data_IF_966479267164
#
_entry.id   IF_966479267164
#
_cell.length_a   1.000
_cell.length_b   1.000
_cell.length_c   1.000
_cell.angle_alpha   90.00
_cell.angle_beta   90.00
_cell.angle_gamma   90.00
#
_symmetry.space_group_name_H-M   'P 1'
#
loop_
_entity.id
_entity.type
_entity.pdbx_description
1 polymer ?
#
# COMPACT_ATOMS: atom_id res chain seq x y z
N UNK A 1 1.09 24.32 6.33
CA UNK A 1 1.14 23.06 5.43
C UNK A 1 1.78 22.13 6.20
N UNK A 2 0.68 20.99 5.86
CA UNK A 2 0.68 20.01 6.75
C UNK A 2 1.60 18.74 6.63
N UNK A 3 2.29 19.06 7.26
CA UNK A 3 3.15 17.55 6.74
C UNK A 3 2.68 15.71 7.06
N UNK A 4 2.95 15.52 5.80
CA UNK A 4 2.47 14.25 5.79
C UNK A 4 3.47 12.76 6.58
N UNK A 5 4.39 13.56 6.89
CA UNK A 5 4.85 12.87 7.64
C UNK A 5 5.70 13.63 8.61
N UNK A 6 5.32 14.04 10.34
CA UNK A 6 5.03 15.17 11.21
C UNK A 6 6.04 15.22 11.95
N UNK A 7 7.47 14.00 11.94
CA UNK A 7 8.63 13.88 12.11
C UNK A 7 9.63 13.86 11.28
N UNK A 8 9.45 14.10 10.07
CA UNK A 8 10.32 14.52 8.88
C UNK A 8 11.18 13.25 8.97
N UNK A 9 11.15 12.02 9.42
CA UNK A 9 11.75 10.47 9.05
C UNK A 9 10.98 10.07 8.22
N UNK A 10 9.39 10.17 7.75
CA UNK A 10 8.61 8.91 6.76
C UNK A 10 9.45 8.48 5.79
N UNK A 11 8.84 6.89 5.58
CA UNK A 11 9.36 6.35 4.74
C UNK A 11 8.20 6.22 3.79
N UNK A 12 8.40 6.70 2.38
CA UNK A 12 7.26 6.46 1.40
C UNK A 12 7.67 4.83 0.87
N UNK A 13 7.04 3.85 0.53
CA UNK A 13 6.87 2.92 -0.59
C UNK A 13 6.29 2.95 -1.71
N UNK A 14 6.55 2.58 -2.69
CA UNK A 14 5.82 2.81 -3.99
C UNK A 14 6.15 1.67 -4.86
N UNK A 15 5.86 1.03 -5.26
CA UNK A 15 5.95 -0.32 -6.56
C UNK A 15 7.00 0.84 -7.64
N UNK A 16 7.44 -0.58 -8.52
CA UNK A 16 8.36 -0.45 -9.61
C UNK A 16 7.45 0.35 -10.88
N UNK A 17 6.21 0.22 -10.83
CA UNK A 17 5.63 0.66 -11.95
C UNK A 17 6.16 1.57 -13.17
N UNK A 18 6.61 2.04 -14.56
CA UNK A 18 6.86 2.96 -14.75
C UNK A 18 6.42 4.37 -14.97
N UNK A 19 5.50 4.31 -14.23
CA UNK A 19 4.95 6.20 -14.41
C UNK A 19 5.45 6.40 -12.80
N UNK A 20 5.66 5.54 -11.41
CA UNK A 20 6.26 6.10 -10.63
C UNK A 20 8.09 6.01 -10.81
N UNK A 21 8.06 5.18 -11.74
CA UNK A 21 9.60 5.56 -12.42
C UNK A 21 10.05 6.40 -13.23
N UNK A 22 9.17 7.37 -13.80
CA UNK A 22 9.01 8.51 -14.77
C UNK A 22 10.00 9.31 -14.15
N UNK A 23 11.02 10.10 -14.86
CA UNK A 23 11.89 11.21 -14.31
C UNK A 23 11.18 12.41 -13.38
N UNK A 24 10.16 13.01 -13.98
CA UNK A 24 9.52 13.89 -13.26
C UNK A 24 8.70 13.37 -11.67
N UNK A 25 8.95 12.28 -11.73
CA UNK A 25 8.40 11.63 -10.46
C UNK A 25 9.36 11.95 -9.61
N UNK A 26 10.27 11.11 -10.22
CA UNK A 26 11.39 11.25 -9.31
C UNK A 26 12.21 12.43 -8.74
N UNK A 27 12.49 13.49 -9.64
CA UNK A 27 12.90 14.76 -9.52
C UNK A 27 11.99 15.30 -8.45
N UNK A 28 10.55 15.00 -8.66
CA UNK A 28 9.76 15.56 -7.36
C UNK A 28 10.15 14.85 -5.71
N UNK A 29 10.47 13.94 -5.88
CA UNK A 29 10.94 12.67 -4.56
C UNK A 29 12.30 13.46 -3.99
N UNK A 30 13.42 13.82 -5.35
CA UNK A 30 14.24 14.21 -4.70
C UNK A 30 14.36 15.77 -4.25
N UNK A 31 13.12 16.75 -4.86
CA UNK A 31 12.60 17.89 -3.97
C UNK A 31 12.35 17.86 -2.89
N UNK A 32 11.90 16.46 -1.77
CA UNK A 32 11.29 16.61 -0.47
C UNK A 32 12.15 15.48 0.15
N UNK A 33 13.26 15.36 0.19
CA UNK A 33 14.41 14.66 0.71
C UNK A 33 14.20 15.12 2.25
N UNK A 34 13.78 16.02 2.58
CA UNK A 34 13.68 16.70 4.06
C UNK A 34 12.58 16.27 4.37
N UNK A 35 11.32 15.94 3.78
CA UNK A 35 10.21 15.52 4.17
C UNK A 35 9.86 13.98 4.60
N UNK A 36 10.74 13.38 3.75
CA UNK A 36 10.35 11.98 3.70
C UNK A 36 11.26 11.04 2.69
N UNK A 37 11.75 9.77 2.97
CA UNK A 37 12.54 8.72 2.49
C UNK A 37 11.83 7.80 1.29
N UNK A 38 12.36 8.43 0.10
CA UNK A 38 11.45 6.62 -0.87
C UNK A 38 12.61 5.36 -0.66
N UNK A 39 11.36 4.80 -0.12
CA UNK A 39 12.45 3.39 -0.08
C UNK A 39 12.23 2.70 -1.60
N UNK A 40 13.43 1.84 -1.42
CA UNK A 40 14.39 1.05 -2.68
C UNK A 40 12.91 -0.37 -2.59
N UNK A 41 12.39 -0.49 -4.05
CA UNK A 41 11.53 -1.56 -3.91
C UNK A 41 11.67 -2.55 -4.45
N UNK A 42 12.02 -3.97 -4.30
CA UNK A 42 12.43 -5.13 -5.16
C UNK A 42 11.29 -5.08 -6.24
N UNK A 43 11.66 -5.29 -7.66
CA UNK A 43 10.76 -5.59 -8.90
C UNK A 43 9.61 -6.79 -8.17
N UNK A 44 8.42 -7.28 -8.83
CA UNK A 44 7.58 -8.17 -8.91
C UNK A 44 7.51 -8.76 -7.73
N UNK A 45 7.49 -7.99 -6.35
CA UNK A 45 7.03 -8.36 -4.69
C UNK A 45 5.95 -7.62 -4.49
N UNK A 46 4.79 -8.52 -4.82
CA UNK A 46 3.24 -8.07 -4.25
C UNK A 46 3.17 -8.26 -2.82
N UNK A 47 3.89 -9.54 -2.45
CA UNK A 47 3.81 -10.34 -0.99
C UNK A 47 4.59 -9.95 -0.20
N UNK A 48 5.12 -8.20 -0.68
CA UNK A 48 5.84 -7.12 -0.04
C UNK A 48 5.13 -6.37 0.62
N UNK A 49 4.22 -6.08 -0.24
CA UNK A 49 3.45 -4.96 -0.54
C UNK A 49 2.19 -5.09 0.39
N UNK A 50 2.24 -4.14 1.32
CA UNK A 50 0.80 -4.48 2.48
C UNK A 50 -0.26 -3.94 1.60
N UNK A 51 -0.18 -3.15 0.57
CA UNK A 51 -1.91 -2.51 0.54
C UNK A 51 -2.14 -3.62 -0.56
N UNK A 52 -2.29 -4.57 -1.05
CA UNK A 52 -2.76 -5.87 -1.57
C UNK A 52 -3.49 -6.32 -0.90
N UNK A 53 -2.96 -6.12 0.48
CA UNK A 53 -4.40 -7.24 1.50
C UNK A 53 -4.76 -6.07 2.17
N UNK A 54 -4.98 -5.09 1.85
CA UNK A 54 -6.00 -4.19 2.52
C UNK A 54 -6.95 -3.92 0.97
N UNK A 55 -6.60 -3.91 -0.53
CA UNK A 55 -7.30 -3.75 -1.38
C UNK A 55 -8.23 -5.24 -1.39
N UNK A 56 -7.70 -6.26 -1.15
CA UNK A 56 -8.45 -7.58 -0.84
C UNK A 56 -9.68 -7.68 0.11
N UNK A 57 -9.01 -7.26 1.43
CA UNK A 57 -10.35 -7.17 2.64
C UNK A 57 -11.21 -6.12 2.35
N UNK A 58 -10.46 -4.77 1.38
CA UNK A 58 -11.93 -3.53 0.99
C UNK A 58 -12.86 -4.67 -0.29
N UNK A 59 -12.38 -5.37 -1.56
CA UNK A 59 -13.14 -6.04 -2.10
C UNK A 59 -13.87 -7.13 -1.86
N UNK A 60 -13.32 -7.68 -0.68
CA UNK A 60 -14.70 -8.80 -0.24
C UNK A 60 -15.99 -8.34 0.77
N UNK A 61 -14.98 -6.96 1.27
CA UNK A 61 -16.32 -6.41 2.18
C UNK A 61 -16.86 -5.74 0.92
N UNK A 62 -16.75 -5.24 0.01
CA UNK A 62 -17.52 -4.71 -1.40
C UNK A 62 -18.47 -5.71 -2.27
N UNK A 63 -18.16 -6.71 -2.43
CA UNK A 63 -18.38 -7.65 -2.85
C UNK A 63 -19.83 -8.52 -2.08
N UNK A 64 -19.45 -8.57 -0.57
CA UNK A 64 -20.63 -9.16 0.47
C UNK A 64 -22.03 -8.01 0.51
N UNK A 65 -21.94 -6.65 -0.23
CA UNK A 65 -22.87 -6.08 -0.08
C UNK A 65 -23.78 -6.60 -0.72
N UNK A 66 -25.04 -5.97 -0.41
CA UNK A 66 -26.37 -6.50 -1.34
C UNK A 66 -27.33 -4.97 -1.27
N UNK A 67 -27.79 -4.82 -2.71
CA UNK A 67 -27.75 -5.21 -3.83
C UNK A 67 -26.25 -5.15 -4.34
N UNK A 68 -25.52 -5.36 -5.30
CA UNK A 68 -24.27 -5.40 -5.92
C UNK A 68 -24.24 -3.85 -6.46
N UNK A 69 -23.21 -3.28 -6.84
CA UNK A 69 -23.17 -1.60 -6.92
C UNK A 69 -23.88 -1.41 -8.10
N UNK A 70 -24.63 -0.31 -8.68
CA UNK A 70 -25.52 -0.80 -9.85
C UNK A 70 -24.67 0.49 -10.99
N UNK A 71 -23.77 1.51 -10.31
CA UNK A 71 -22.98 2.35 -11.21
C UNK A 71 -21.63 2.76 -10.08
N UNK A 72 -20.65 3.37 -11.26
CA UNK A 72 -19.46 4.01 -10.72
C UNK A 72 -19.38 4.91 -9.52
N UNK A 73 -20.57 5.51 -9.12
CA UNK A 73 -20.75 6.23 -8.12
C UNK A 73 -20.76 5.97 -6.78
N UNK A 74 -22.21 5.00 -6.91
CA UNK A 74 -22.10 3.97 -5.60
C UNK A 74 -21.02 2.97 -5.43
N UNK A 75 -20.09 2.77 -6.41
CA UNK A 75 -18.73 1.89 -6.10
C UNK A 75 -17.71 2.97 -5.28
N UNK A 76 -17.64 4.01 -5.73
CA UNK A 76 -16.82 5.16 -4.85
C UNK A 76 -17.45 5.45 -3.57
N UNK A 77 -18.75 5.59 -3.58
CA UNK A 77 -19.26 5.92 -2.35
C UNK A 77 -18.98 4.21 -1.00
N UNK A 78 -19.70 3.52 -1.97
CA UNK A 78 -19.28 2.53 -0.51
C UNK A 78 -17.58 2.24 -0.43
N UNK A 79 -16.80 1.90 -1.34
CA UNK A 79 -15.28 1.97 -1.49
C UNK A 79 -14.84 2.75 -0.44
N UNK A 80 -15.04 4.14 -0.17
CA UNK A 80 -14.60 5.16 0.61
C UNK A 80 -15.44 4.85 2.09
N UNK A 81 -16.87 4.74 2.41
CA UNK A 81 -17.55 4.46 3.63
C UNK A 81 -16.64 2.90 4.05
N UNK A 82 -16.19 2.03 2.91
CA UNK A 82 -15.19 0.67 3.57
C UNK A 82 -14.26 1.05 4.17
N UNK A 83 -13.01 2.36 3.80
CA UNK A 83 -11.96 2.72 3.98
C UNK A 83 -12.39 3.06 5.08
N UNK A 84 -12.97 4.54 5.46
CA UNK A 84 -13.11 4.72 6.46
C UNK A 84 -13.71 3.85 7.63
N UNK A 85 -13.59 2.76 7.46
CA UNK A 85 -14.65 2.35 8.75
C UNK A 85 -13.60 1.22 8.63
N UNK A 86 -12.42 0.90 8.01
CA UNK A 86 -11.47 -0.10 8.29
C UNK A 86 -10.77 0.23 9.66
N UNK A 87 -11.30 -0.90 10.42
CA UNK A 87 -9.93 -1.15 11.20
C UNK A 87 -8.76 -0.64 11.94
N UNK A 88 -8.04 0.37 12.78
CA UNK A 88 -6.84 0.24 12.96
C UNK A 88 -5.99 -0.64 12.98
N UNK A 89 -6.74 -1.40 13.86
CA UNK A 89 -6.18 -3.02 13.70
C UNK A 89 -5.59 -3.88 12.36
N UNK A 90 -5.99 -3.41 11.90
CA UNK A 90 -6.04 -4.65 10.05
C UNK A 90 -4.62 -3.57 10.05
N UNK A 91 -4.43 -2.37 9.82
CA UNK A 91 -2.90 -1.93 9.48
C UNK A 91 -2.07 -2.15 10.25
N UNK A 92 -2.46 -2.11 11.80
CA UNK A 92 -1.19 -2.33 12.77
C UNK A 92 -0.91 -3.79 12.70
N UNK A 93 -1.39 -4.90 12.10
CA UNK A 93 -1.39 -6.17 11.94
C UNK A 93 -0.25 -6.33 10.96
N UNK A 94 -0.80 -5.50 9.90
CA UNK A 94 -0.16 -5.47 8.34
C UNK A 94 0.91 -5.41 8.50
N UNK A 95 1.61 -4.32 9.21
CA UNK A 95 2.82 -3.42 9.35
C UNK A 95 3.72 -4.50 10.43
N UNK A 96 3.01 -4.90 11.60
CA UNK A 96 3.85 -6.05 12.33
C UNK A 96 4.30 -7.50 11.73
N UNK A 97 3.38 -7.64 10.42
CA UNK A 97 3.33 -8.85 9.82
C UNK A 97 4.72 -8.55 8.71
N UNK A 98 5.30 -7.37 8.51
CA UNK A 98 6.30 -7.00 7.87
C UNK A 98 8.18 -7.76 7.58
N UNK A 99 8.15 -7.98 9.30
CA UNK A 99 9.44 -8.57 9.66
C UNK A 99 9.60 -9.96 9.23
N UNK A 100 8.55 -10.69 9.02
CA UNK A 100 7.77 -12.15 8.79
C UNK A 100 7.61 -12.22 7.26
N UNK A 101 7.32 -11.28 6.44
CA UNK A 101 6.89 -11.50 4.98
C UNK A 101 8.42 -11.33 4.32
N UNK A 102 9.42 -10.12 4.84
CA UNK A 102 10.93 -10.33 4.66
C UNK A 102 11.20 -12.05 4.66
N UNK A 103 11.46 -12.16 5.82
CA UNK A 103 12.17 -13.69 6.22
C UNK A 103 11.78 -14.37 5.10
N UNK A 104 10.49 -14.60 4.90
CA UNK A 104 9.97 -15.08 3.70
C UNK A 104 10.39 -15.35 3.02
N UNK A 105 11.25 -14.48 2.09
CA UNK A 105 11.16 -13.98 1.02
C UNK A 105 13.14 -14.03 1.08
N UNK A 106 13.20 -14.08 2.16
CA UNK A 106 14.67 -14.28 2.14
C UNK A 106 15.39 -15.95 2.11
N UNK A 107 14.05 -16.49 2.66
CA UNK A 107 14.55 -17.59 2.76
C UNK A 107 14.66 -18.81 1.48
N UNK A 108 13.27 -18.55 0.30
CA UNK A 108 13.85 -19.03 -0.97
C UNK A 108 14.86 -18.17 -1.69
N UNK A 109 15.79 -17.05 -1.45
CA UNK A 109 16.48 -16.05 -1.65
C UNK A 109 15.81 -15.15 -2.68
N UNK A 110 14.69 -14.96 -2.68
CA UNK A 110 13.66 -13.79 -3.21
C UNK A 110 12.70 -14.83 -4.14
N UNK A 111 12.78 -15.85 -4.11
CA UNK A 111 11.78 -16.57 -4.51
C UNK A 111 9.91 -15.92 -4.31
N UNK A 112 9.25 -16.61 -4.77
CA UNK A 112 7.36 -16.32 -4.49
C UNK A 112 7.40 -16.55 -2.71
N UNK A 113 6.68 -16.45 -1.81
CA UNK A 113 5.78 -16.81 -0.71
C UNK A 113 4.44 -17.03 -0.74
N UNK A 114 3.87 -17.18 0.24
CA UNK A 114 2.47 -17.53 0.46
C UNK A 114 1.76 -16.34 0.75
N UNK A 115 2.11 -14.85 0.73
CA UNK A 115 1.76 -13.97 1.03
C UNK A 115 1.42 -13.07 -0.06
#
# INVERSE_FOLDING_TARGET
MAFVFPTGNGIFQQDNAPCHRARIVLEWFEEHTDEFHLMSWPPNSPDLNPMEYIWDVMERQLRAQTPPCPNISILRDRCLDIWYNLSPVVYQKLVASMPRRVAAVLKPKGGATRY
#
